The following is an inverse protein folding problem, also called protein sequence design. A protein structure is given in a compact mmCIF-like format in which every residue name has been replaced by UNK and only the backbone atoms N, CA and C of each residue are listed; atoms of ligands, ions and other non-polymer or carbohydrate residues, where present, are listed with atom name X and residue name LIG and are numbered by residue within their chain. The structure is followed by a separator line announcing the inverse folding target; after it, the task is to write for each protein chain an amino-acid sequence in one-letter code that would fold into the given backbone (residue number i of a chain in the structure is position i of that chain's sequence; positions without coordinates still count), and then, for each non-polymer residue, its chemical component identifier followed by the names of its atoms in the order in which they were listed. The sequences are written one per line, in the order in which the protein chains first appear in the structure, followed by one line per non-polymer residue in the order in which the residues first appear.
data_IF_947269280421
#
_entry.id   IF_947269280421
#
_cell.length_a   1.000
_cell.length_b   1.000
_cell.length_c   1.000
_cell.angle_alpha   90.00
_cell.angle_beta   90.00
_cell.angle_gamma   90.00
#
_symmetry.space_group_name_H-M   'P 1'
#
loop_
_entity.id
_entity.type
_entity.pdbx_description
1 polymer ?
#
# COMPACT_ATOMS: atom_id res chain seq x y z
N UNK A 1 -27.23 -1.96 -7.34
CA UNK A 1 -26.15 -1.37 -7.39
C UNK A 1 -24.59 -1.93 -6.91
N UNK A 2 -23.65 -2.06 -8.08
CA UNK A 2 -22.11 -2.10 -7.71
C UNK A 2 -22.00 -1.00 -7.26
N UNK A 3 -21.39 -1.46 -5.51
CA UNK A 3 -20.82 -0.78 -4.86
C UNK A 3 -19.09 -0.33 -6.22
N UNK A 4 -18.96 0.63 -5.86
CA UNK A 4 -17.41 1.21 -6.35
C UNK A 4 -16.59 1.05 -5.52
N UNK A 5 -15.56 0.12 -5.72
CA UNK A 5 -14.38 -0.30 -4.99
C UNK A 5 -13.71 0.39 -4.35
N UNK A 6 -13.35 0.67 -3.44
CA UNK A 6 -12.32 1.52 -2.50
C UNK A 6 -11.02 0.83 -2.58
N UNK A 7 -9.61 1.92 -3.11
CA UNK A 7 -8.77 1.48 -3.08
C UNK A 7 -8.01 2.60 -2.11
N UNK A 8 -7.48 1.70 -1.53
CA UNK A 8 -6.18 2.46 -0.41
C UNK A 8 -4.78 2.18 -1.13
N UNK A 9 -4.69 3.69 -1.69
CA UNK A 9 -3.31 3.56 -1.91
C UNK A 9 -2.22 4.54 -1.08
N UNK A 10 -1.01 3.81 -0.91
CA UNK A 10 0.54 4.22 0.43
C UNK A 10 1.46 4.30 0.01
N UNK A 11 1.91 5.30 -0.25
CA UNK A 11 3.21 6.10 -0.92
C UNK A 11 3.66 7.38 -0.11
N UNK A 12 5.24 7.83 -0.12
CA UNK A 12 5.34 8.98 0.68
C UNK A 12 5.63 9.89 -0.34
N UNK A 13 5.22 9.18 -1.94
CA UNK A 13 6.06 10.91 -3.06
C UNK A 13 4.76 11.53 -3.46
N UNK A 14 4.61 12.65 -2.79
CA UNK A 14 3.27 13.23 -3.29
C UNK A 14 2.72 13.22 -5.16
N UNK A 15 3.78 13.39 -5.80
CA UNK A 15 3.58 13.33 -7.05
C UNK A 15 2.98 11.91 -8.00
N UNK A 16 3.41 10.57 -7.28
CA UNK A 16 3.09 9.09 -6.98
C UNK A 16 1.57 9.33 -6.74
N UNK A 17 1.08 9.74 -5.71
CA UNK A 17 -0.38 9.53 -5.28
C UNK A 17 -1.22 10.50 -6.49
N UNK A 18 -0.58 11.55 -6.92
CA UNK A 18 -1.28 12.49 -7.67
C UNK A 18 -1.78 11.80 -8.40
N UNK A 19 -0.68 11.09 -9.43
CA UNK A 19 -0.86 10.45 -11.01
C UNK A 19 -1.65 9.52 -10.83
N UNK A 20 -1.44 8.82 -9.29
CA UNK A 20 -1.89 7.17 -9.51
C UNK A 20 -3.42 7.56 -8.88
N UNK A 21 -4.16 8.26 -8.03
CA UNK A 21 -5.05 8.57 -7.58
C UNK A 21 -5.91 9.42 -9.12
N UNK A 22 -5.69 10.47 -9.88
CA UNK A 22 -6.05 10.69 -11.09
C UNK A 22 -6.31 9.76 -11.93
N UNK A 23 -5.51 9.20 -12.14
CA UNK A 23 -5.90 7.61 -13.41
C UNK A 23 -7.22 6.63 -12.67
N UNK A 24 -6.84 6.31 -11.04
CA UNK A 24 -7.86 5.11 -10.77
C UNK A 24 -9.55 6.14 -10.51
N UNK A 25 -9.12 7.15 -10.00
CA UNK A 25 -10.82 7.97 -10.25
C UNK A 25 -11.29 7.97 -11.78
N UNK A 26 -10.28 8.18 -12.84
CA UNK A 26 -10.39 8.26 -14.06
C UNK A 26 -11.61 7.34 -14.50
N UNK A 27 -10.91 5.97 -13.69
CA UNK A 27 -11.75 4.52 -13.91
C UNK A 27 -13.01 4.26 -13.13
N UNK A 28 -13.43 5.33 -12.46
CA UNK A 28 -14.45 5.23 -11.71
C UNK A 28 -14.26 4.67 -10.10
N UNK A 29 -13.17 4.73 -9.77
CA UNK A 29 -12.31 4.07 -8.41
C UNK A 29 -12.44 4.67 -7.43
N UNK A 30 -13.21 4.47 -5.91
CA UNK A 30 -12.93 5.26 -4.47
C UNK A 30 -11.54 5.17 -4.35
N UNK A 31 -10.98 6.39 -4.36
CA UNK A 31 -9.15 6.32 -3.69
C UNK A 31 -9.18 6.70 -2.37
N UNK A 32 -8.77 6.10 -1.57
CA UNK A 32 -8.46 6.56 -0.42
C UNK A 32 -6.74 6.60 -0.29
N UNK A 33 -5.91 7.82 0.06
CA UNK A 33 -4.58 7.80 0.03
C UNK A 33 -4.27 7.74 1.87
N UNK A 34 -2.76 7.69 1.77
CA UNK A 34 -1.74 7.30 2.93
C UNK A 34 -0.37 7.65 2.71
N UNK A 35 0.10 8.25 3.67
CA UNK A 35 1.67 8.76 3.45
C UNK A 35 2.64 7.82 3.65
N UNK A 36 2.21 7.39 4.73
CA UNK A 36 2.79 6.69 5.74
C UNK A 36 2.02 5.36 6.93
N UNK A 37 3.19 4.57 7.08
CA UNK A 37 2.10 2.84 7.70
C UNK A 37 0.78 3.50 8.84
N UNK A 38 1.28 4.13 9.63
CA UNK A 38 0.45 4.81 10.96
C UNK A 38 -0.95 5.19 10.12
N UNK A 39 -0.50 6.24 9.35
CA UNK A 39 -2.01 6.81 8.46
C UNK A 39 -2.40 5.60 7.48
N UNK A 40 -2.01 4.46 6.81
CA UNK A 40 -2.77 3.70 6.36
C UNK A 40 -3.27 2.65 7.17
N UNK A 41 -2.98 2.37 8.76
CA UNK A 41 -3.53 1.75 9.55
C UNK A 41 -4.76 1.84 9.86
N UNK A 42 -4.73 3.31 10.44
CA UNK A 42 -5.87 4.09 10.47
C UNK A 42 -7.12 4.11 9.19
N UNK A 43 -6.86 4.42 8.11
CA UNK A 43 -7.84 4.36 6.81
C UNK A 43 -8.08 3.19 6.46
N UNK A 44 -7.37 1.89 6.82
CA UNK A 44 -7.67 0.70 6.64
C UNK A 44 -8.52 0.10 7.73
N UNK A 45 -8.92 0.66 8.93
CA UNK A 45 -9.64 0.56 9.79
C UNK A 45 -11.25 1.10 10.01
N UNK A 46 -10.83 2.38 9.40
CA UNK A 46 -12.20 3.41 9.30
C UNK A 46 -12.70 2.65 8.07
N UNK A 47 -12.28 3.12 7.18
CA UNK A 47 -12.76 3.04 5.48
C UNK A 47 -12.72 1.88 5.07
N UNK A 48 -12.32 0.55 5.36
CA UNK A 48 -12.63 -0.82 4.83
C UNK A 48 -12.31 -1.11 3.51
N UNK A 49 -10.94 -0.70 2.82
CA UNK A 49 -10.80 -0.93 1.95
C UNK A 49 -10.86 -2.04 1.17
N UNK A 50 -11.05 -2.15 -0.65
CA UNK A 50 -11.21 -3.58 -1.01
C UNK A 50 -9.42 -4.01 -1.99
N UNK A 51 -9.09 -3.38 -1.70
CA UNK A 51 -7.76 -3.02 -2.34
C UNK A 51 -6.76 -2.30 -2.12
N UNK A 52 -5.51 -2.61 -1.29
CA UNK A 52 -4.48 -2.13 -0.91
C UNK A 52 -3.21 -1.98 -2.23
N UNK A 53 -3.45 -1.16 -2.72
CA UNK A 53 -1.81 -0.26 -3.34
C UNK A 53 -0.73 0.15 -2.80
N UNK A 54 0.45 -0.52 -2.36
CA UNK A 54 1.36 -0.03 -1.30
C UNK A 54 2.72 0.18 -2.09
N UNK A 55 3.41 1.93 -2.58
CA UNK A 55 4.09 1.64 -3.38
C UNK A 55 5.52 1.53 -1.72
N UNK A 56 6.27 2.58 -2.34
CA UNK A 56 7.63 2.76 -1.24
C UNK A 56 7.38 3.64 -0.01
N UNK A 57 7.09 3.64 1.39
CA UNK A 57 7.24 4.55 2.35
C UNK A 57 8.24 4.65 2.84
N UNK A 58 8.67 5.68 3.60
CA UNK A 58 9.72 5.91 4.37
C UNK A 58 9.04 5.53 6.21
N UNK A 59 10.22 5.34 6.76
CA UNK A 59 11.89 4.68 6.88
C UNK A 59 11.66 3.27 6.30
N UNK A 60 12.34 3.01 5.15
CA UNK A 60 12.87 1.69 4.73
C UNK A 60 12.55 0.29 6.39
N UNK A 61 11.69 -0.76 5.43
CA UNK A 61 11.19 -1.60 6.08
C UNK A 61 9.56 -1.17 6.79
N UNK A 62 8.98 0.11 6.81
CA UNK A 62 7.35 -0.04 7.44
C UNK A 62 6.79 -0.52 6.02
N UNK A 63 7.08 -0.39 4.49
CA UNK A 63 6.05 -1.06 3.43
C UNK A 63 6.00 -2.99 4.00
N UNK A 64 6.93 -3.38 4.31
CA UNK A 64 7.20 -4.66 4.91
C UNK A 64 6.50 -4.71 6.35
N UNK A 65 6.60 -4.03 7.11
CA UNK A 65 5.30 -3.94 8.41
C UNK A 65 4.14 -4.04 8.18
N UNK A 66 4.46 -2.97 7.21
CA UNK A 66 2.11 -2.92 6.95
C UNK A 66 1.49 -3.83 6.60
N UNK A 67 2.48 -4.45 5.39
CA UNK A 67 2.44 -5.58 4.99
C UNK A 67 1.81 -6.94 5.93
N UNK A 68 3.13 -7.40 6.76
CA UNK A 68 2.56 -8.04 7.70
C UNK A 68 1.26 -7.84 8.55
N UNK A 69 1.21 -6.59 8.85
CA UNK A 69 -0.12 -6.16 9.64
C UNK A 69 -1.42 -6.26 8.98
N UNK A 70 -1.52 -6.42 7.57
CA UNK A 70 -2.44 -6.30 6.93
C UNK A 70 -2.78 -7.90 6.55
N UNK A 71 -1.78 -8.92 6.62
CA UNK A 71 -1.60 -10.14 6.49
C UNK A 71 -1.93 -10.91 8.23
N UNK A 72 -1.93 -10.34 9.00
CA UNK A 72 -1.59 -10.71 10.23
C UNK A 72 -3.53 -10.54 10.65
N UNK A 73 -4.00 -9.29 10.22
CA UNK A 73 -5.32 -9.09 10.93
C UNK A 73 -6.41 -9.59 10.11
N UNK A 74 -7.77 -10.51 11.11
CA UNK A 74 -8.56 -10.99 10.29
C UNK A 74 -9.30 -10.30 9.12
N UNK A 75 -9.68 -8.91 9.30
CA UNK A 75 -10.43 -7.80 8.96
C UNK A 75 -9.60 -7.67 7.19
N UNK A 76 -8.31 -8.15 7.12
CA UNK A 76 -7.18 -7.54 5.76
C UNK A 76 -7.04 -8.22 5.06
N UNK A 77 -6.37 -9.67 5.83
CA UNK A 77 -5.77 -11.04 5.67
C UNK A 77 -6.19 -11.36 4.00
N UNK A 78 -7.43 -11.01 3.89
CA UNK A 78 -7.85 -11.56 2.08
C UNK A 78 -7.92 -10.55 1.19
N UNK A 79 -7.51 -9.10 2.01
CA UNK A 79 -7.79 -7.78 1.12
C UNK A 79 -6.71 -7.78 0.22
N UNK A 80 -7.11 -8.36 -1.52
CA UNK A 80 -5.50 -7.96 -2.33
C UNK A 80 -4.45 -6.68 -1.84
N UNK A 81 -3.63 -7.16 -2.25
CA UNK A 81 -2.32 -6.16 -2.08
C UNK A 81 -1.52 -6.08 -3.59
N UNK A 82 -1.17 -4.88 -4.01
CA UNK A 82 -0.46 -4.83 -4.91
C UNK A 82 0.87 -4.32 -4.37
N UNK A 83 1.71 -4.64 -4.75
CA UNK A 83 3.31 -3.96 -4.72
C UNK A 83 3.75 -2.70 -5.48
N UNK A 84 4.11 -1.66 -5.41
CA UNK A 84 4.94 -0.62 -6.41
C UNK A 84 5.71 -0.45 -5.64
N UNK A 85 7.12 -1.23 -6.21
CA UNK A 85 8.84 -1.01 -5.42
C UNK A 85 8.77 0.05 -6.45
N UNK A 86 9.72 0.35 -5.40
CA UNK A 86 11.13 1.98 -5.94
C UNK A 86 12.04 1.58 -7.03
N UNK A 87 12.31 2.16 -8.15
CA UNK A 87 13.79 1.92 -8.67
C UNK A 87 14.72 1.67 -8.11
N UNK A 88 15.55 1.24 -8.49
CA UNK A 88 16.83 0.20 -8.12
C UNK A 88 17.99 1.21 -7.05
N UNK A 89 18.10 2.17 -7.97
CA UNK A 89 18.81 3.39 -7.09
C UNK A 89 18.03 3.92 -5.79
N UNK A 90 17.01 3.64 -5.47
CA UNK A 90 16.20 4.18 -4.27
C UNK A 90 15.94 3.40 -3.23
N UNK A 91 15.96 2.54 -3.47
CA UNK A 91 16.08 0.69 -2.67
C UNK A 91 16.79 1.18 -1.30
N UNK A 92 18.21 1.34 -1.02
CA UNK A 92 18.73 1.88 -0.42
C UNK A 92 18.18 2.26 0.59
N UNK A 93 17.53 3.67 0.54
CA UNK A 93 16.71 3.85 1.68
C UNK A 93 15.25 3.82 1.79
N UNK A 94 14.37 2.90 0.37
CA UNK A 94 12.96 3.20 0.38
C UNK A 94 12.40 1.72 0.35
N UNK A 95 11.65 1.21 0.71
CA UNK A 95 11.20 -0.26 -0.11
C UNK A 95 11.70 -0.92 1.07
N UNK A 96 12.08 -2.43 0.36
CA UNK A 96 12.08 -3.84 1.33
C UNK A 96 13.41 -4.14 1.94
N UNK A 97 13.77 -4.93 3.12
CA UNK A 97 15.09 -4.86 3.41
C UNK A 97 15.42 -6.10 2.10
N UNK A 98 16.63 -6.70 2.63
CA UNK A 98 16.52 -7.83 1.73
C UNK A 98 16.39 -8.82 2.29
N UNK A 99 16.18 -9.21 3.79
CA UNK A 99 15.91 -10.08 4.09
C UNK A 99 14.48 -10.35 4.68
N UNK A 100 13.63 -9.12 4.13
CA UNK A 100 11.98 -9.14 4.24
C UNK A 100 11.93 -9.13 3.10
N UNK A 101 12.11 -9.25 2.03
CA UNK A 101 11.96 -9.44 0.58
C UNK A 101 12.09 -10.78 0.32
N UNK A 102 13.46 -11.63 0.84
CA UNK A 102 13.40 -13.52 1.10
C UNK A 102 12.23 -14.23 1.91
N UNK A 103 11.53 -13.35 2.60
CA UNK A 103 10.63 -13.83 3.49
C UNK A 103 9.55 -14.17 2.74
N UNK A 104 9.00 -12.91 1.98
CA UNK A 104 8.05 -13.35 0.79
C UNK A 104 8.04 -14.50 -0.09
N UNK A 105 9.46 -14.54 -0.65
CA UNK A 105 9.49 -15.39 -1.74
C UNK A 105 9.25 -17.07 -1.11
N UNK A 106 9.08 -17.38 0.34
CA UNK A 106 9.15 -18.31 1.29
C UNK A 106 7.64 -18.77 1.72
N UNK A 107 6.89 -17.98 1.38
CA UNK A 107 5.13 -17.60 1.69
C UNK A 107 4.27 -18.31 0.31
#
# INVERSE_FOLDING_TARGET
MERNAKILLVDDESDFIADMQAELLAKGWQVLTASNRLQAEEVARHEKPDLVILGTIVPRGDAFRLHQWLKQSPDFREVPLIVVDAPPEKRLIKGWRMDEGLKLEAE
#
